data_IF_446531378236
#
_entry.id   IF_446531378236
#
_cell.length_a   1.000
_cell.length_b   1.000
_cell.length_c   1.000
_cell.angle_alpha   90.00
_cell.angle_beta   90.00
_cell.angle_gamma   90.00
#
_symmetry.space_group_name_H-M   'P 1'
#
loop_
_entity.id
_entity.type
_entity.pdbx_description
1 polymer ?
#
# COMPACT_ATOMS: atom_id res chain seq x y z
N UNK A 1 11.37 -11.02 6.78
CA UNK A 1 10.14 -9.78 6.69
C UNK A 1 10.61 -8.33 7.35
N UNK A 2 10.05 -7.31 6.88
CA UNK A 2 10.22 -6.13 7.21
C UNK A 2 8.89 -5.53 7.43
N UNK A 3 8.77 -4.70 8.35
CA UNK A 3 7.57 -3.57 8.11
C UNK A 3 7.30 -2.47 7.33
N UNK A 4 7.39 -2.20 6.42
CA UNK A 4 6.86 -0.72 5.82
C UNK A 4 6.08 -0.14 5.64
N UNK A 5 5.89 1.12 5.82
CA UNK A 5 5.16 2.33 5.66
C UNK A 5 5.53 3.24 4.96
N UNK A 6 4.15 3.65 4.16
CA UNK A 6 4.16 4.41 3.01
C UNK A 6 2.68 5.12 3.12
N UNK A 7 3.27 6.72 3.29
CA UNK A 7 1.70 7.68 2.64
C UNK A 7 1.23 7.22 0.98
N UNK A 8 -0.08 7.32 0.98
CA UNK A 8 -0.70 7.17 0.01
C UNK A 8 -1.38 8.55 -0.41
N UNK A 9 -2.66 8.36 -1.37
CA UNK A 9 -3.43 9.32 -1.81
C UNK A 9 -5.00 8.18 -1.75
N UNK A 10 -5.37 7.62 -1.38
CA UNK A 10 -6.26 6.73 -1.22
C UNK A 10 -7.40 7.52 -0.06
N UNK A 11 -8.50 7.57 -0.87
CA UNK A 11 -9.32 8.59 -0.33
C UNK A 11 -10.99 7.76 0.14
N UNK A 12 -11.45 6.59 0.09
CA UNK A 12 -12.40 5.63 -0.21
C UNK A 12 -12.33 4.28 -0.49
N UNK A 13 -12.80 3.61 0.49
CA UNK A 13 -12.86 1.65 0.42
C UNK A 13 -12.87 1.86 -1.17
N UNK A 14 -13.10 1.47 -2.49
CA UNK A 14 -13.25 1.96 -3.19
C UNK A 14 -11.84 2.04 -3.99
N UNK A 15 -10.81 2.71 -3.16
CA UNK A 15 -9.68 2.95 -3.61
C UNK A 15 -8.82 1.88 -2.41
N UNK A 16 -9.05 1.84 -1.84
CA UNK A 16 -8.37 0.98 -1.43
C UNK A 16 -8.41 -0.85 -1.57
N UNK A 17 -9.73 -0.97 -1.96
CA UNK A 17 -9.73 -2.32 -2.66
C UNK A 17 -8.88 -2.11 -4.43
N UNK A 18 -9.08 -1.30 -5.07
CA UNK A 18 -8.15 -1.13 -6.12
C UNK A 18 -6.85 -1.49 -5.58
N UNK A 19 -6.05 -1.03 -4.82
CA UNK A 19 -4.71 -0.53 -4.39
C UNK A 19 -4.59 -2.07 -3.91
N UNK A 20 -5.53 -2.97 -3.42
CA UNK A 20 -5.15 -4.15 -2.37
C UNK A 20 -5.49 -5.64 -3.37
N UNK A 21 -5.87 -4.81 -4.79
CA UNK A 21 -5.89 -6.06 -5.53
C UNK A 21 -4.31 -6.14 -6.36
N UNK A 22 -4.05 -5.02 -6.49
CA UNK A 22 -2.69 -5.11 -6.62
C UNK A 22 -1.65 -5.60 -5.57
N UNK A 23 -1.30 -5.19 -4.31
CA UNK A 23 -0.57 -5.67 -4.06
C UNK A 23 -0.71 -6.92 -3.53
N UNK A 24 -2.26 -8.00 -3.52
CA UNK A 24 -2.38 -9.26 -2.84
C UNK A 24 -1.78 -10.06 -4.20
N UNK A 25 -1.24 -9.70 -5.64
CA UNK A 25 -0.32 -10.18 -6.63
C UNK A 25 1.14 -10.54 -6.14
N UNK A 26 1.34 -9.53 -5.37
CA UNK A 26 3.03 -9.88 -4.63
C UNK A 26 3.05 -9.82 -3.26
N UNK A 27 2.16 -10.10 -2.21
CA UNK A 27 1.83 -10.08 -1.07
C UNK A 27 0.80 -10.47 -0.48
N UNK A 28 0.99 -11.42 0.46
CA UNK A 28 -0.56 -12.06 0.98
C UNK A 28 -1.55 -10.93 1.58
N UNK A 29 -2.60 -10.75 1.34
CA UNK A 29 -3.60 -9.99 2.08
C UNK A 29 -3.44 -9.89 3.34
N UNK A 30 -3.11 -11.11 4.39
CA UNK A 30 -3.01 -10.13 5.45
C UNK A 30 -1.54 -9.68 6.03
N UNK A 31 -0.73 -9.44 5.08
CA UNK A 31 0.43 -8.28 5.41
C UNK A 31 0.52 -7.07 4.56
N UNK A 32 -0.76 -6.78 4.34
CA UNK A 32 -0.92 -5.33 4.39
C UNK A 32 -2.51 -4.73 5.01
N UNK A 33 -1.89 -3.45 4.94
CA UNK A 33 -3.56 -2.82 5.37
C UNK A 33 -3.28 -1.00 5.22
N UNK A 34 -4.51 -0.52 5.05
CA UNK A 34 -4.49 1.01 4.83
C UNK A 34 -5.51 1.37 5.74
N UNK A 35 -4.83 2.25 6.72
CA UNK A 35 -5.98 3.53 7.18
C UNK A 35 -6.48 4.42 6.87
N UNK A 36 -7.48 4.54 6.44
CA UNK A 36 -7.97 5.81 6.03
C UNK A 36 -8.71 6.78 7.16
N UNK A 37 -7.97 6.68 8.52
CA UNK A 37 -8.52 7.76 9.47
C UNK A 37 -7.17 8.56 9.64
N UNK A 38 -6.41 8.52 9.08
CA UNK A 38 -5.09 9.21 9.36
C UNK A 38 -5.09 10.37 8.01
N UNK A 39 -4.67 11.63 8.00
CA UNK A 39 -4.15 12.70 6.52
C UNK A 39 -3.61 12.08 5.57
N UNK A 40 -2.69 11.30 6.30
CA UNK A 40 -1.30 10.57 5.37
C UNK A 40 -1.42 9.31 4.80
N UNK A 41 -2.96 8.88 5.12
CA UNK A 41 -3.48 7.64 4.86
C UNK A 41 -2.27 6.40 4.22
N UNK A 42 -2.10 6.01 5.40
CA UNK A 42 -1.39 5.23 5.51
C UNK A 42 -1.27 4.06 5.22
N UNK A 43 -0.37 3.20 4.35
CA UNK A 43 -0.48 2.16 3.93
C UNK A 43 0.49 1.07 4.87
N UNK A 44 0.76 0.47 4.97
CA UNK A 44 1.52 -0.53 6.00
C UNK A 44 1.39 -1.71 5.35
N UNK A 45 2.86 -2.23 5.01
CA UNK A 45 3.08 -3.70 4.60
C UNK A 45 4.01 -4.62 4.91
N UNK A 46 4.22 -5.94 5.49
CA UNK A 46 5.21 -7.01 5.98
C UNK A 46 5.86 -7.67 4.74
N UNK A 47 6.57 -7.83 4.32
CA UNK A 47 7.41 -8.30 2.82
C UNK A 47 8.63 -8.42 3.44
N UNK A 48 9.58 -8.97 2.63
CA UNK A 48 10.85 -9.05 2.27
C UNK A 48 11.09 -8.32 0.70
N UNK A 49 9.98 -7.63 0.12
CA UNK A 49 10.12 -6.97 -0.99
C UNK A 49 10.42 -5.36 -0.38
N UNK A 50 11.10 -5.11 -1.73
CA UNK A 50 11.70 -3.78 -1.37
C UNK A 50 10.75 -2.22 -1.76
N UNK A 51 10.91 -1.23 -0.84
CA UNK A 51 9.62 -0.51 -0.45
C UNK A 51 9.62 0.10 -2.03
N UNK A 52 10.59 0.39 -3.43
CA UNK A 52 10.32 0.75 -4.42
C UNK A 52 9.56 -0.30 -5.26
N UNK A 53 9.65 -1.60 -4.82
CA UNK A 53 8.69 -2.72 -5.17
C UNK A 53 6.85 -1.89 -5.11
N UNK A 54 7.14 -1.76 -3.97
CA UNK A 54 5.74 -1.78 -2.96
C UNK A 54 5.23 -0.34 -3.82
N UNK A 55 5.94 0.78 -4.04
CA UNK A 55 5.47 1.89 -4.54
C UNK A 55 4.85 1.86 -5.71
N UNK A 56 5.94 0.84 -6.95
CA UNK A 56 6.02 1.11 -7.79
C UNK A 56 4.26 0.08 -8.22
N UNK A 57 4.23 -0.95 -7.26
CA UNK A 57 2.65 -1.64 -7.26
C UNK A 57 2.16 -0.82 -6.73
N UNK A 58 1.83 -0.09 -6.41
CA UNK A 58 0.29 1.31 -6.18
C UNK A 58 0.61 2.41 -6.95
N UNK A 59 1.83 2.87 -7.49
CA UNK A 59 1.78 3.56 -8.78
C UNK A 59 0.97 2.76 -10.19
N UNK A 60 1.30 1.55 -10.04
CA UNK A 60 0.28 0.76 -11.30
C UNK A 60 -0.77 0.73 -11.30
N UNK A 61 -1.47 0.84 -9.87
CA UNK A 61 -2.71 0.90 -9.44
C UNK A 61 -3.27 1.87 -9.54
N UNK A 62 -2.68 3.10 -10.16
CA UNK A 62 -3.43 4.24 -10.49
C UNK A 62 -3.20 5.32 -9.26
N UNK A 63 -2.49 4.83 -8.21
CA UNK A 63 -2.20 5.62 -7.21
C UNK A 63 -0.64 6.01 -6.34
N UNK A 64 -0.77 7.03 -5.13
CA UNK A 64 0.86 7.50 -5.40
C UNK A 64 0.63 6.95 -3.33
N UNK A 65 2.66 6.45 -3.58
CA UNK A 65 3.11 5.77 -2.60
C UNK A 65 4.24 6.92 -2.07
N UNK A 66 4.29 6.85 -0.96
CA UNK A 66 6.03 7.65 -0.78
C UNK A 66 6.27 6.78 1.26
N UNK A 67 7.43 6.32 0.66
CA UNK A 67 8.58 5.80 1.87
C UNK A 67 8.06 6.68 3.06
N UNK A 68 7.65 5.91 4.29
CA UNK A 68 7.86 6.94 5.59
C UNK A 68 8.93 6.98 6.45
#
# INVERSE_FOLDING_TARGET
MKTARFKTNAKCGGCVARIGEALNKIVPAESWSIDLSTPERILTVTSDLSDGEIVRTVEQAGYKAEVL
#
